data_IF_742591825207
#
_entry.id   IF_742591825207
#
_cell.length_a   1.000
_cell.length_b   1.000
_cell.length_c   1.000
_cell.angle_alpha   90.00
_cell.angle_beta   90.00
_cell.angle_gamma   90.00
#
_symmetry.space_group_name_H-M   'P 1'
#
loop_
_entity.id
_entity.type
_entity.pdbx_description
1 polymer ?
#
# COMPACT_ATOMS: atom_id res chain seq x y z
N UNK A 1 25.53 -12.52 -7.15
CA UNK A 1 24.81 -13.06 -8.09
C UNK A 1 23.34 -12.71 -7.32
N UNK A 2 22.52 -12.05 -8.13
CA UNK A 2 20.82 -12.02 -7.69
C UNK A 2 20.61 -13.20 -6.87
N UNK A 3 19.43 -13.04 -6.06
CA UNK A 3 19.66 -13.99 -4.49
C UNK A 3 18.37 -14.90 -5.22
N UNK A 4 18.57 -16.56 -5.24
CA UNK A 4 17.23 -17.23 -5.86
C UNK A 4 16.50 -17.49 -4.87
N UNK A 5 15.35 -18.21 -4.91
CA UNK A 5 14.48 -18.85 -4.50
C UNK A 5 13.33 -18.13 -3.16
N UNK A 6 13.27 -16.86 -2.81
CA UNK A 6 12.14 -16.22 -2.13
C UNK A 6 11.28 -15.48 -3.06
N UNK A 7 10.71 -15.82 -4.44
CA UNK A 7 9.91 -15.06 -5.42
C UNK A 7 8.80 -14.64 -4.40
N UNK A 8 8.18 -15.36 -3.95
CA UNK A 8 6.52 -15.05 -3.43
C UNK A 8 6.36 -13.84 -2.26
N UNK A 9 7.18 -14.22 -1.15
CA UNK A 9 7.50 -13.27 -0.30
C UNK A 9 7.67 -12.23 -0.30
N UNK A 10 8.87 -11.88 -1.43
CA UNK A 10 9.11 -10.53 -2.17
C UNK A 10 8.23 -10.09 -2.80
N UNK A 11 7.81 -10.66 -3.73
CA UNK A 11 6.32 -9.80 -4.28
C UNK A 11 5.20 -9.57 -3.61
N UNK A 12 5.08 -10.03 -2.51
CA UNK A 12 3.92 -9.26 -1.35
C UNK A 12 4.74 -8.10 -0.44
N UNK A 13 5.88 -8.24 -0.30
CA UNK A 13 6.41 -7.53 0.34
C UNK A 13 6.32 -6.56 -0.97
N UNK A 14 6.79 -6.25 -1.68
CA UNK A 14 7.05 -5.35 -2.87
C UNK A 14 5.18 -4.64 -2.84
N UNK A 15 4.14 -6.04 -3.60
CA UNK A 15 2.96 -5.24 -3.63
C UNK A 15 2.03 -4.55 -1.86
N UNK A 16 2.74 -4.89 -0.90
CA UNK A 16 2.39 -4.05 0.26
C UNK A 16 3.42 -2.60 0.16
N UNK A 17 4.55 -2.78 -0.23
CA UNK A 17 5.37 -1.16 0.04
C UNK A 17 4.56 -0.28 -1.13
N UNK A 18 4.53 -0.88 -2.67
CA UNK A 18 3.79 0.07 -3.33
C UNK A 18 2.63 0.41 -3.59
N UNK A 19 1.58 -0.22 -2.28
CA UNK A 19 0.46 -0.19 -1.51
C UNK A 19 1.10 1.35 -0.53
N UNK A 20 1.70 1.11 0.22
CA UNK A 20 1.95 2.15 1.15
C UNK A 20 2.25 3.38 0.58
N UNK A 21 3.03 2.95 -0.56
CA UNK A 21 3.40 4.72 -1.70
C UNK A 21 2.24 5.53 -1.72
N UNK A 22 1.30 4.88 -1.36
CA UNK A 22 -0.24 5.89 -1.95
C UNK A 22 -1.45 5.54 -1.23
N UNK A 23 -1.56 6.99 0.08
CA UNK A 23 -1.79 7.36 0.85
C UNK A 23 -3.07 7.53 0.37
N UNK A 24 -4.51 7.16 0.88
CA UNK A 24 -5.43 8.31 0.89
C UNK A 24 -6.49 7.57 1.01
N UNK A 25 -8.22 7.81 1.64
CA UNK A 25 -9.18 7.30 1.37
C UNK A 25 -9.74 6.17 0.88
N UNK A 26 -9.65 6.04 -0.14
CA UNK A 26 -10.52 5.05 -1.01
C UNK A 26 -9.12 3.54 -0.78
N UNK A 27 -8.16 4.03 -0.25
CA UNK A 27 -7.02 2.96 -0.22
C UNK A 27 -7.09 1.91 1.27
N UNK A 28 -7.49 3.15 2.17
CA UNK A 28 -8.03 2.81 3.34
C UNK A 28 -9.22 1.78 3.08
N UNK A 29 -10.18 2.33 2.81
CA UNK A 29 -11.54 1.75 1.78
C UNK A 29 -10.96 0.08 1.93
N UNK A 30 -9.76 0.01 0.55
CA UNK A 30 -9.63 -1.45 -0.12
C UNK A 30 -8.75 -2.42 1.36
N UNK A 31 -7.81 -1.39 1.60
CA UNK A 31 -6.81 -2.23 3.17
C UNK A 31 -7.88 -2.82 3.71
N UNK A 32 -8.65 -2.16 4.87
CA UNK A 32 -9.41 -2.27 5.73
C UNK A 32 -10.61 -2.12 5.79
N UNK A 33 -11.56 -1.87 4.59
CA UNK A 33 -13.58 -1.50 4.84
C UNK A 33 -13.23 -2.41 3.87
N UNK A 34 -12.79 -3.77 3.03
CA UNK A 34 -13.02 -4.68 1.86
C UNK A 34 -12.61 -5.97 3.17
N UNK A 35 -11.45 -6.20 3.82
CA UNK A 35 -11.65 -7.11 4.51
C UNK A 35 -12.83 -7.30 5.19
N UNK A 36 -12.76 -6.19 6.52
CA UNK A 36 -13.81 -5.77 7.41
C UNK A 36 -15.04 -6.00 6.85
N UNK A 37 -15.79 -5.98 5.68
CA UNK A 37 -16.76 -6.57 5.26
C UNK A 37 -17.00 -7.56 4.66
N UNK A 38 -15.94 -8.66 4.21
CA UNK A 38 -15.73 -9.77 4.05
C UNK A 38 -15.91 -10.80 4.85
N UNK A 39 -15.44 -10.17 6.36
CA UNK A 39 -15.13 -10.75 7.76
C UNK A 39 -16.95 -10.86 8.17
N UNK A 40 -17.13 -9.84 7.80
CA UNK A 40 -19.00 -9.26 8.70
C UNK A 40 -19.51 -10.64 7.85
N UNK A 41 -19.50 -10.65 6.42
CA UNK A 41 -20.42 -11.37 5.17
C UNK A 41 -20.15 -12.77 5.27
N UNK A 42 -19.23 -13.25 5.91
CA UNK A 42 -19.11 -14.84 6.56
C UNK A 42 -19.32 -14.66 7.78
N UNK A 43 -19.18 -13.92 8.74
CA UNK A 43 -20.26 -14.03 9.73
C UNK A 43 -21.82 -14.12 9.76
N UNK A 44 -22.37 -13.33 8.76
CA UNK A 44 -23.69 -13.12 8.72
C UNK A 44 -23.86 -14.36 8.28
N UNK A 45 -23.51 -15.29 7.49
CA UNK A 45 -23.61 -16.08 6.63
C UNK A 45 -23.79 -17.27 7.53
N UNK A 46 -22.96 -17.50 8.53
CA UNK A 46 -22.63 -18.63 9.19
C UNK A 46 -23.85 -18.68 10.51
N UNK A 47 -24.48 -17.08 10.73
CA UNK A 47 -25.08 -17.17 11.55
C UNK A 47 -26.58 -16.69 11.04
N UNK A 48 -26.89 -16.74 9.49
CA UNK A 48 -27.82 -17.32 9.06
C UNK A 48 -28.35 -18.10 8.42
N UNK A 49 -27.37 -18.80 8.84
CA UNK A 49 -27.33 -20.25 8.26
C UNK A 49 -27.75 -21.48 9.85
N UNK A 50 -27.60 -21.13 10.89
CA UNK A 50 -27.91 -21.27 12.48
C UNK A 50 -28.90 -21.26 12.57
N UNK A 51 -29.42 -19.65 12.63
CA UNK A 51 -30.83 -19.59 13.19
C UNK A 51 -31.70 -19.16 11.85
N UNK A 52 -31.98 -18.02 11.31
CA UNK A 52 -32.19 -17.34 10.44
C UNK A 52 -32.23 -15.66 10.32
N UNK A 53 -32.37 -15.31 8.34
CA UNK A 53 -31.67 -14.19 8.26
C UNK A 53 -32.07 -12.54 8.75
N UNK A 54 -33.39 -12.97 8.98
CA UNK A 54 -34.15 -11.87 10.09
C UNK A 54 -33.69 -11.81 11.72
N UNK A 55 -33.91 -12.85 12.70
CA UNK A 55 -33.00 -13.01 13.66
C UNK A 55 -31.57 -12.63 13.80
N UNK A 56 -30.75 -12.79 13.05
CA UNK A 56 -29.40 -12.38 12.69
C UNK A 56 -29.63 -10.46 12.58
N UNK A 57 -30.39 -10.25 11.85
CA UNK A 57 -30.68 -8.63 11.64
C UNK A 57 -31.14 -8.22 13.00
N UNK A 58 -31.89 -9.30 13.44
CA UNK A 58 -32.54 -7.90 15.00
C UNK A 58 -31.58 -8.12 15.82
N UNK A 59 -30.60 -9.34 16.09
CA UNK A 59 -30.05 -9.30 17.09
C UNK A 59 -28.49 -8.39 16.65
N UNK A 60 -28.43 -7.98 15.69
CA UNK A 60 -26.89 -7.57 15.43
C UNK A 60 -27.83 -5.96 15.58
N UNK A 61 -28.73 -5.60 15.76
CA UNK A 61 -29.21 -4.52 15.88
C UNK A 61 -29.43 -3.90 17.43
N UNK A 62 -29.60 -4.73 17.97
CA UNK A 62 -29.77 -5.11 19.57
C UNK A 62 -31.35 -4.85 19.52
N UNK A 63 -32.49 -5.14 18.30
CA UNK A 63 -33.46 -5.18 18.32
C UNK A 63 -34.27 -6.33 19.69
N UNK A 64 -34.21 -7.26 19.85
CA UNK A 64 -33.74 -8.61 20.29
C UNK A 64 -32.79 -8.85 21.08
N UNK A 65 -32.75 -9.44 22.32
CA UNK A 65 -31.59 -10.04 23.10
C UNK A 65 -31.51 -11.61 22.58
N UNK A 66 -29.78 -11.42 22.73
CA UNK A 66 -29.35 -13.10 22.23
C UNK A 66 -29.64 -14.06 22.80
N UNK A 67 -29.77 -14.91 22.22
CA UNK A 67 -30.53 -16.25 22.95
C UNK A 67 -29.62 -17.36 22.88
N UNK A 68 -28.33 -17.19 21.91
CA UNK A 68 -27.57 -18.46 21.59
C UNK A 68 -26.05 -17.10 21.98
N UNK A 69 -24.83 -18.01 22.19
CA UNK A 69 -23.70 -17.86 22.08
C UNK A 69 -23.08 -16.90 20.98
N UNK A 70 -23.73 -17.96 19.87
CA UNK A 70 -23.07 -17.10 18.48
C UNK A 70 -23.62 -16.03 18.23
N UNK A 71 -25.13 -15.57 18.82
CA UNK A 71 -26.27 -14.26 18.74
C UNK A 71 -25.33 -13.41 19.99
N UNK A 72 -24.74 -13.61 21.02
CA UNK A 72 -23.85 -12.95 21.62
C UNK A 72 -23.07 -11.92 20.76
N UNK A 73 -22.09 -12.75 20.69
CA UNK A 73 -20.79 -12.63 19.37
C UNK A 73 -21.58 -11.43 18.78
N UNK A 74 -22.44 -12.27 17.96
CA UNK A 74 -22.77 -11.55 16.94
C UNK A 74 -23.39 -9.55 17.10
N UNK A 75 -23.89 -9.77 18.35
CA UNK A 75 -24.57 -8.58 19.08
C UNK A 75 -23.58 -7.51 19.69
N UNK A 76 -22.40 -8.07 20.10
CA UNK A 76 -21.18 -7.70 20.28
C UNK A 76 -20.12 -7.16 19.42
N UNK A 77 -20.20 -8.03 18.63
CA UNK A 77 -19.37 -7.32 16.95
C UNK A 77 -20.61 -6.27 16.54
N UNK A 78 -21.44 -6.35 16.30
CA UNK A 78 -22.33 -5.01 15.61
C UNK A 78 -21.77 -3.96 16.87
N UNK A 79 -22.10 -4.36 17.92
CA UNK A 79 -21.89 -2.85 18.95
C UNK A 79 -20.28 -2.41 19.40
N UNK A 80 -19.28 -3.26 18.67
CA UNK A 80 -18.15 -2.78 18.71
C UNK A 80 -17.81 -2.62 17.48
N UNK A 81 -17.86 -2.91 16.30
CA UNK A 81 -17.34 -3.22 15.13
C UNK A 81 -17.92 -1.77 14.12
N UNK A 82 -19.46 -1.30 14.73
CA UNK A 82 -19.90 -0.31 13.68
C UNK A 82 -19.04 1.30 14.39
N UNK A 83 -19.29 0.94 15.70
CA UNK A 83 -18.86 2.62 16.31
C UNK A 83 -17.01 2.19 16.03
N UNK A 84 -16.42 1.12 15.68
CA UNK A 84 -14.97 1.25 15.49
C UNK A 84 -14.88 1.38 13.93
N UNK A 85 -15.61 1.18 13.43
CA UNK A 85 -16.09 1.14 11.69
C UNK A 85 -15.94 2.69 11.46
N UNK A 86 -16.80 3.58 11.81
CA UNK A 86 -17.46 4.94 11.89
C UNK A 86 -16.40 5.78 12.43
N UNK A 87 -15.94 5.17 13.72
CA UNK A 87 -14.87 5.94 14.46
C UNK A 87 -13.40 5.65 13.73
N UNK A 88 -12.90 4.71 13.07
CA UNK A 88 -11.45 4.41 12.88
C UNK A 88 -11.81 5.00 11.29
N UNK A 89 -13.10 5.21 10.59
CA UNK A 89 -13.33 6.30 8.86
C UNK A 89 -13.32 7.51 9.70
N UNK A 90 -13.50 8.03 10.72
CA UNK A 90 -13.87 9.19 11.23
C UNK A 90 -12.88 9.89 11.73
N UNK A 91 -12.38 9.02 12.27
CA UNK A 91 -10.58 9.39 12.71
C UNK A 91 -9.17 9.56 12.22
N UNK A 92 -9.59 8.68 10.53
CA UNK A 92 -8.96 8.91 9.32
C UNK A 92 -8.88 9.96 8.59
N UNK A 93 -10.27 9.96 8.62
CA UNK A 93 -11.17 11.45 8.02
C UNK A 93 -10.58 12.52 8.49
N UNK A 94 -10.72 12.75 10.30
CA UNK A 94 -9.90 13.77 10.58
C UNK A 94 -8.99 14.01 10.35
N UNK A 95 -7.80 12.61 11.04
CA UNK A 95 -6.19 12.88 10.57
C UNK A 95 -5.59 13.13 9.16
N UNK A 96 -6.73 12.77 8.07
CA UNK A 96 -6.24 13.61 7.06
C UNK A 96 -6.82 14.73 6.54
N UNK A 97 -7.71 15.49 7.08
CA UNK A 97 -7.84 16.81 7.51
C UNK A 97 -7.41 17.36 8.18
N UNK A 98 -6.32 17.53 9.14
CA UNK A 98 -5.26 17.97 10.28
C UNK A 98 -4.44 17.92 9.52
N UNK A 99 -3.92 16.76 8.62
CA UNK A 99 -2.98 16.43 6.91
C UNK A 99 -3.01 17.34 6.37
N UNK A 100 -4.20 18.24 5.79
CA UNK A 100 -4.57 18.57 4.59
C UNK A 100 -4.43 20.27 5.03
N UNK A 101 -4.58 20.54 6.38
CA UNK A 101 -4.65 21.89 7.12
C UNK A 101 -3.38 22.27 7.21
N UNK A 102 -2.47 21.10 7.57
CA UNK A 102 -1.21 21.57 7.70
C UNK A 102 -0.02 21.04 6.53
N UNK A 103 -0.22 20.58 5.31
CA UNK A 103 0.04 20.67 4.35
C UNK A 103 -0.62 20.54 3.17
N UNK A 104 -0.74 22.16 2.51
CA UNK A 104 -1.37 22.72 1.38
C UNK A 104 -0.72 21.60 0.04
N UNK A 105 -1.19 20.58 -0.13
CA UNK A 105 -0.28 20.34 -1.15
C UNK A 105 -0.76 18.23 -1.66
N UNK A 106 -1.03 17.46 -0.37
CA UNK A 106 -1.95 16.25 -0.95
C UNK A 106 -3.73 16.14 -1.35
N UNK A 107 -4.44 17.02 -1.23
CA UNK A 107 -5.77 16.70 -1.30
C UNK A 107 -5.96 17.40 -2.48
N UNK A 108 -5.43 18.13 -2.92
CA UNK A 108 -5.99 18.56 -4.56
C UNK A 108 -5.74 16.98 -5.44
N UNK A 109 -4.71 16.12 -4.89
CA UNK A 109 -4.06 15.43 -5.82
C UNK A 109 -5.00 14.37 -5.84
N UNK A 110 -5.75 13.81 -4.92
CA UNK A 110 -6.80 12.67 -5.36
C UNK A 110 -8.44 13.36 -5.56
N UNK A 111 -8.59 14.57 -5.50
CA UNK A 111 -10.03 15.20 -6.39
C UNK A 111 -10.24 14.60 -7.53
N UNK A 112 -9.52 14.57 -8.65
CA UNK A 112 -9.17 14.43 -9.97
C UNK A 112 -9.29 13.44 -10.38
N UNK A 113 -8.99 12.15 -9.68
CA UNK A 113 -8.97 11.09 -10.27
C UNK A 113 -10.29 10.03 -10.40
N UNK A 114 -10.84 9.75 -11.70
CA UNK A 114 -12.45 9.39 -11.83
C UNK A 114 -11.99 7.55 -11.10
N UNK A 115 -13.33 7.59 -10.64
CA UNK A 115 -13.54 6.64 -9.70
C UNK A 115 -12.79 4.86 -9.87
N UNK A 116 -12.96 4.66 -11.25
CA UNK A 116 -12.32 3.52 -11.99
C UNK A 116 -10.73 3.82 -12.02
N UNK A 117 -10.26 4.48 -11.50
CA UNK A 117 -8.83 4.75 -11.84
C UNK A 117 -8.35 4.66 -9.87
N UNK A 118 -9.72 4.58 -9.51
CA UNK A 118 -8.83 4.76 -7.94
C UNK A 118 -9.27 3.42 -7.40
N UNK A 119 -9.65 2.49 -8.41
CA UNK A 119 -10.01 1.15 -8.20
C UNK A 119 -9.07 0.37 -9.06
N UNK A 120 -8.13 0.44 -9.93
CA UNK A 120 -7.10 0.19 -10.52
C UNK A 120 -6.03 -0.56 -9.50
N UNK A 121 -5.88 -2.19 -9.12
CA UNK A 121 -5.01 -2.37 -8.38
C UNK A 121 -3.41 -2.01 -8.83
N UNK A 122 -2.44 -1.36 -7.94
CA UNK A 122 -1.29 -0.47 -7.87
C UNK A 122 -0.12 -1.41 -8.47
N UNK A 123 0.28 -1.23 -9.89
CA UNK A 123 1.54 -1.21 -10.09
C UNK A 123 2.76 -1.74 -9.09
N UNK A 124 3.46 -3.13 -9.55
CA UNK A 124 4.74 -3.74 -9.05
C UNK A 124 5.59 -3.02 -9.03
N UNK A 125 6.53 -2.49 -8.21
CA UNK A 125 7.63 -1.71 -8.19
C UNK A 125 8.71 -2.90 -8.62
N UNK A 126 9.54 -2.47 -9.91
CA UNK A 126 10.57 -3.74 -10.46
C UNK A 126 11.20 -4.01 -9.65
N UNK A 127 11.95 -5.52 -9.99
CA UNK A 127 12.60 -6.49 -9.56
C UNK A 127 14.16 -5.95 -9.97
N UNK A 128 15.45 -5.42 -9.35
CA UNK A 128 16.58 -4.69 -10.31
C UNK A 128 17.05 -6.09 -10.87
N UNK A 129 16.86 -7.51 -10.51
CA UNK A 129 17.44 -8.79 -11.04
C UNK A 129 16.91 -8.94 -12.24
N UNK A 130 15.73 -8.36 -12.42
CA UNK A 130 15.19 -8.23 -14.35
C UNK A 130 15.96 -7.14 -15.12
N UNK A 131 16.40 -6.28 -14.47
CA UNK A 131 17.62 -5.57 -14.98
C UNK A 131 18.72 -5.89 -15.55
N UNK A 132 19.40 -6.92 -14.50
CA UNK A 132 20.46 -7.71 -14.71
C UNK A 132 20.54 -7.94 -16.28
N UNK A 133 19.66 -8.95 -16.92
CA UNK A 133 19.20 -9.43 -18.08
C UNK A 133 18.40 -8.75 -19.04
N UNK A 134 18.58 -7.03 -18.25
CA UNK A 134 17.91 -5.99 -19.44
C UNK A 134 18.30 -5.41 -20.19
N UNK A 135 17.52 -4.39 -20.70
CA UNK A 135 18.25 -3.35 -22.07
C UNK A 135 19.48 -2.49 -21.22
N UNK A 136 20.73 -2.48 -22.28
CA UNK A 136 22.15 -1.70 -22.03
C UNK A 136 21.54 -0.57 -20.94
N UNK A 137 21.15 0.15 -20.69
CA UNK A 137 20.50 1.12 -19.97
C UNK A 137 20.23 0.29 -18.65
N UNK A 138 19.80 -0.32 -18.49
CA UNK A 138 18.83 -1.17 -17.10
C UNK A 138 20.36 -1.96 -17.00
N UNK A 139 21.15 -2.17 -17.68
CA UNK A 139 22.12 -2.99 -17.09
C UNK A 139 23.50 -1.76 -16.33
N UNK A 140 23.40 -0.84 -17.40
CA UNK A 140 24.09 0.17 -16.83
C UNK A 140 23.98 0.85 -15.40
N UNK A 141 22.52 1.13 -14.73
CA UNK A 141 21.83 0.98 -13.84
C UNK A 141 22.42 0.14 -12.54
N UNK A 142 22.05 -1.33 -13.02
CA UNK A 142 22.01 -1.72 -12.09
C UNK A 142 24.17 -1.83 -11.97
N UNK A 143 24.76 -1.62 -12.77
CA UNK A 143 26.24 -1.69 -12.30
C UNK A 143 26.79 -0.40 -11.31
N UNK A 144 25.46 0.56 -12.00
CA UNK A 144 26.06 1.79 -10.96
C UNK A 144 25.50 1.50 -9.40
N UNK A 145 23.86 1.08 -9.34
CA UNK A 145 23.45 1.12 -8.26
C UNK A 145 23.75 -0.37 -7.15
N UNK A 146 24.13 -1.37 -7.92
CA UNK A 146 24.20 -2.02 -7.01
C UNK A 146 26.11 -2.61 -6.73
N UNK A 147 26.46 -2.24 -7.80
CA UNK A 147 28.01 -3.04 -7.62
C UNK A 147 28.99 -1.75 -7.02
N UNK A 148 28.55 -0.51 -7.22
CA UNK A 148 29.01 0.88 -6.58
C UNK A 148 28.47 1.49 -5.69
N UNK A 149 27.50 1.19 -5.58
CA UNK A 149 26.46 2.42 -4.42
C UNK A 149 25.90 1.05 -2.98
N UNK A 150 26.29 -0.02 -3.74
CA UNK A 150 26.00 -1.12 -2.53
C UNK A 150 27.19 -2.34 -2.77
N UNK A 151 28.32 -2.01 -2.79
CA UNK A 151 29.47 -3.21 -3.23
C UNK A 151 29.10 -4.45 -3.56
N UNK A 152 27.71 -4.80 -4.69
CA UNK A 152 27.43 -5.58 -5.06
C UNK A 152 26.22 -6.63 -3.97
N UNK A 153 25.59 -6.16 -3.30
CA UNK A 153 24.91 -6.38 -1.79
C UNK A 153 23.46 -6.24 -2.36
N UNK A 154 23.15 -7.29 -3.59
CA UNK A 154 21.84 -7.36 -4.20
C UNK A 154 20.15 -7.14 -3.06
N UNK A 155 20.42 -7.57 -2.33
CA UNK A 155 19.29 -7.71 -0.91
C UNK A 155 19.61 -6.62 -0.74
N UNK A 156 20.61 -5.37 -0.05
CA UNK A 156 20.35 -4.30 0.17
C UNK A 156 20.14 -3.21 -0.86
N UNK A 157 20.63 -2.96 -1.81
CA UNK A 157 20.45 -2.39 -3.42
C UNK A 157 18.67 -2.73 -3.76
N UNK A 158 18.03 -3.54 -3.70
CA UNK A 158 16.85 -3.99 -3.93
C UNK A 158 15.95 -3.33 -2.89
N UNK A 159 16.31 -3.13 -1.32
CA UNK A 159 15.35 -2.67 -0.02
C UNK A 159 15.52 -1.49 -0.70
N UNK A 160 16.58 -0.71 -0.75
CA UNK A 160 16.51 1.00 -0.81
C UNK A 160 16.31 1.47 -2.04
N UNK A 161 15.70 0.28 -3.73
CA UNK A 161 14.96 1.26 -4.53
C UNK A 161 13.97 1.10 -4.46
N UNK A 162 13.16 0.40 -3.55
CA UNK A 162 11.95 -0.14 -3.22
C UNK A 162 11.97 1.13 -1.89
N UNK A 163 12.55 1.39 -1.14
CA UNK A 163 12.35 2.25 -0.66
C UNK A 163 12.45 3.99 -1.01
N UNK A 164 13.26 4.02 -1.98
CA UNK A 164 13.08 5.38 -2.06
C UNK A 164 12.21 5.46 -3.34
N UNK A 165 11.68 4.31 -4.09
CA UNK A 165 10.63 4.67 -5.43
C UNK A 165 9.34 4.98 -4.43
N UNK A 166 8.92 3.93 -3.28
CA UNK A 166 8.07 4.20 -2.55
C UNK A 166 8.04 5.73 -2.54
N UNK A 167 9.08 6.29 -1.70
CA UNK A 167 9.08 8.18 -0.82
C UNK A 167 8.55 8.58 -2.26
N UNK A 168 9.53 8.86 -3.26
CA UNK A 168 9.26 9.38 -4.49
C UNK A 168 7.75 9.16 -5.02
N UNK A 169 7.16 8.12 -5.14
CA UNK A 169 5.84 8.61 -5.70
C UNK A 169 5.04 8.94 -4.65
N UNK A 170 5.42 8.83 -3.39
CA UNK A 170 4.64 10.17 -2.33
C UNK A 170 4.91 11.32 -2.24
N UNK A 171 5.46 11.97 -3.05
CA UNK A 171 5.78 13.26 -3.50
C UNK A 171 5.07 14.03 -4.13
N UNK A 172 4.42 15.45 -4.24
CA UNK A 172 3.44 16.41 -4.63
C UNK A 172 4.17 16.32 -5.98
N UNK A 173 4.94 15.93 -6.97
CA UNK A 173 5.41 16.21 -8.38
C UNK A 173 4.43 15.20 -8.96
N UNK A 174 4.00 14.03 -8.46
CA UNK A 174 3.93 12.72 -9.45
C UNK A 174 2.27 12.60 -9.00
N UNK A 175 1.67 13.59 -8.03
CA UNK A 175 0.34 13.25 -7.50
C UNK A 175 -0.68 13.26 -8.45
N UNK A 176 -0.10 14.35 -9.42
CA UNK A 176 -1.68 14.25 -10.34
C UNK A 176 -1.86 13.31 -11.28
N UNK A 177 -0.50 12.14 -11.55
CA UNK A 177 -0.54 11.37 -12.58
C UNK A 177 -1.44 10.08 -12.27
N UNK A 178 -2.19 9.48 -13.31
CA UNK A 178 -2.45 7.61 -13.33
C UNK A 178 -1.35 6.72 -12.20
N UNK A 179 -2.10 5.95 -11.61
CA UNK A 179 -1.26 4.84 -10.95
C UNK A 179 -0.25 4.52 -11.44
N UNK A 180 -0.38 3.72 -12.65
CA UNK A 180 0.70 3.35 -13.36
C UNK A 180 1.49 4.47 -14.29
N UNK A 181 1.34 5.74 -14.37
CA UNK A 181 1.89 6.02 -15.08
C UNK A 181 3.11 7.35 -13.96
N UNK A 182 2.30 7.59 -12.71
CA UNK A 182 3.24 7.78 -11.84
C UNK A 182 4.09 6.56 -11.50
N UNK A 183 3.89 5.37 -11.12
CA UNK A 183 4.93 4.37 -10.96
C UNK A 183 6.23 4.46 -11.74
N UNK A 184 5.60 4.29 -12.92
CA UNK A 184 6.48 4.19 -14.71
C UNK A 184 7.37 5.70 -14.41
N UNK A 185 6.80 7.17 -14.10
CA UNK A 185 7.39 7.86 -14.58
C UNK A 185 8.33 8.15 -13.25
N UNK A 186 8.19 7.74 -12.06
CA UNK A 186 9.00 7.76 -10.83
C UNK A 186 10.32 6.65 -11.02
N UNK A 187 9.65 5.64 -11.42
CA UNK A 187 10.94 4.63 -11.75
C UNK A 187 12.03 5.28 -12.59
N UNK A 188 11.31 5.87 -14.02
CA UNK A 188 12.50 6.23 -14.99
C UNK A 188 13.19 7.20 -14.25
N UNK A 189 12.40 8.46 -13.62
CA UNK A 189 13.46 9.34 -13.10
C UNK A 189 14.21 8.96 -12.34
N UNK A 190 13.67 8.24 -11.31
CA UNK A 190 15.02 7.22 -9.80
C UNK A 190 15.91 6.48 -10.73
N UNK A 191 15.55 5.89 -11.79
CA UNK A 191 16.61 5.40 -12.49
C UNK A 191 17.69 6.48 -12.81
N UNK A 192 17.63 7.25 -13.28
CA UNK A 192 18.62 8.33 -13.63
C UNK A 192 19.13 9.03 -12.60
N UNK A 193 18.61 9.50 -11.50
CA UNK A 193 18.83 10.39 -10.58
C UNK A 193 20.01 9.56 -9.72
N UNK A 194 19.45 8.44 -9.16
CA UNK A 194 20.60 7.56 -8.44
C UNK A 194 21.74 6.95 -9.43
N UNK A 195 21.80 6.36 -11.00
CA UNK A 195 22.40 6.33 -11.57
C UNK A 195 23.64 7.01 -11.27
N UNK A 196 23.67 8.45 -11.75
CA UNK A 196 23.86 10.14 -11.53
C UNK A 196 24.66 9.80 -10.26
N UNK A 197 24.19 9.68 -9.05
CA UNK A 197 24.40 9.93 -7.55
C UNK A 197 25.28 9.06 -7.45
N UNK A 198 24.93 7.15 -7.53
CA UNK A 198 26.14 6.12 -7.18
C UNK A 198 27.14 6.24 -8.32
N UNK A 199 27.21 6.48 -9.50
CA UNK A 199 28.38 7.05 -10.35
C UNK A 199 29.05 7.97 -9.76
N UNK A 200 28.63 9.02 -9.83
CA UNK A 200 29.51 10.33 -9.32
C UNK A 200 30.03 10.31 -7.62
N UNK A 201 29.74 9.57 -7.12
CA UNK A 201 29.69 9.80 -5.29
C UNK A 201 30.12 8.09 -4.92
N UNK A 202 29.67 7.14 -5.47
CA UNK A 202 29.67 5.78 -5.30
C UNK A 202 28.94 5.44 -3.78
N UNK A 203 28.06 6.24 -3.32
CA UNK A 203 26.99 6.26 -2.44
C UNK A 203 25.27 6.12 -2.27
N UNK A 204 24.83 5.32 -1.41
CA UNK A 204 23.19 5.13 -1.23
C UNK A 204 22.62 6.28 -0.68
N UNK A 205 22.19 7.25 -1.18
CA UNK A 205 21.32 7.90 -0.41
C UNK A 205 20.12 7.46 0.87
N UNK A 206 20.42 6.50 0.70
CA UNK A 206 19.45 5.53 1.45
C UNK A 206 19.95 5.13 2.43
N UNK A 207 21.28 4.67 2.40
CA UNK A 207 22.13 4.37 3.30
C UNK A 207 23.14 5.23 3.64
N UNK A 208 23.11 6.70 3.38
CA UNK A 208 23.73 7.76 3.99
C UNK A 208 22.67 8.02 4.81
N UNK A 209 21.83 8.59 4.93
CA UNK A 209 20.71 8.71 5.47
C UNK A 209 20.05 7.68 6.92
N UNK A 210 20.84 6.55 7.09
CA UNK A 210 20.78 5.70 8.00
C UNK A 210 21.44 5.23 9.08
N UNK A 211 23.14 6.31 8.71
CA UNK A 211 23.82 6.54 9.42
C UNK A 211 24.03 7.21 10.48
#
# INVERSE_FOLDING_TARGET
MPPGRQRFVRRLRRAWRSRKALKGVTQWVLDWGLPMAACLSVLYVFAARAESPSGVYRAFALIDAPQHVLLWFASLIGWLLVPAIIGGFAGHVIAERISRAKSISTHTLFRQRKVRQRLRLPGLIDDLTAYFHGSVAQQDFVDAWVRVAHRNDWSRAQDHWEVFVRDAMSTQQYAHLDRHECLRQVQNTTKMTLRVLARSYGVCIVCERRR
#
